data_IF_573892523023
#
_entry.id   IF_573892523023
#
_cell.length_a   1.000
_cell.length_b   1.000
_cell.length_c   1.000
_cell.angle_alpha   90.00
_cell.angle_beta   90.00
_cell.angle_gamma   90.00
#
_symmetry.space_group_name_H-M   'P 1'
#
loop_
_entity.id
_entity.type
_entity.pdbx_description
1 polymer ?
#
# COMPACT_ATOMS: atom_id res chain seq x y z
N UNK A 1 -2.23 19.67 11.95
CA UNK A 1 -3.66 18.94 12.57
C UNK A 1 -3.69 17.84 13.23
N UNK A 2 -3.96 17.19 14.39
CA UNK A 2 -3.80 16.00 14.59
C UNK A 2 -4.35 14.62 14.00
N UNK A 3 -4.17 13.84 14.06
CA UNK A 3 -4.38 12.37 13.53
C UNK A 3 -3.87 11.49 14.58
N UNK A 4 -4.86 10.57 15.33
CA UNK A 4 -5.01 9.41 16.34
C UNK A 4 -4.66 7.90 16.14
N UNK A 5 -3.59 7.60 16.11
CA UNK A 5 -3.35 5.72 15.57
C UNK A 5 -4.36 5.43 16.18
N UNK A 6 -5.15 4.91 17.35
CA UNK A 6 -6.18 4.38 17.31
C UNK A 6 -7.21 4.63 16.99
N UNK A 7 -7.38 5.87 16.36
CA UNK A 7 -8.68 6.60 15.62
C UNK A 7 -8.54 5.66 14.07
N UNK A 8 -7.22 5.86 13.50
CA UNK A 8 -6.86 5.13 12.22
C UNK A 8 -7.08 3.86 12.20
N UNK A 9 -6.67 2.85 13.31
CA UNK A 9 -7.81 1.69 13.88
C UNK A 9 -8.84 1.21 13.87
N UNK A 10 -9.77 2.51 14.17
CA UNK A 10 -10.84 2.53 14.21
C UNK A 10 -11.18 2.72 12.67
N UNK A 11 -11.38 3.38 11.82
CA UNK A 11 -11.35 3.94 10.49
C UNK A 11 -11.12 2.61 9.05
N UNK A 12 -10.39 1.84 10.15
CA UNK A 12 -9.45 0.68 8.98
C UNK A 12 -10.30 -0.22 9.26
N UNK A 13 -10.76 -0.59 10.49
CA UNK A 13 -11.98 -1.59 11.09
C UNK A 13 -13.21 -1.46 10.20
N UNK A 14 -13.15 -0.34 10.34
CA UNK A 14 -14.96 0.40 9.64
C UNK A 14 -15.02 -0.04 7.97
N UNK A 15 -13.67 0.07 7.52
CA UNK A 15 -13.38 0.12 5.81
C UNK A 15 -13.17 -1.60 5.87
N UNK A 16 -12.93 -2.25 6.83
CA UNK A 16 -13.01 -3.94 6.49
C UNK A 16 -13.91 -4.56 6.98
N UNK A 17 -14.84 -3.80 7.60
CA UNK A 17 -16.88 -4.52 8.34
C UNK A 17 -17.22 -3.47 6.91
N UNK A 18 -17.13 -2.60 6.22
CA UNK A 18 -17.53 -2.28 5.31
C UNK A 18 -17.51 -3.27 3.90
N UNK A 19 -16.25 -3.58 3.54
CA UNK A 19 -16.18 -4.35 2.54
C UNK A 19 -16.13 -5.59 2.71
N UNK A 20 -16.23 -6.40 4.39
CA UNK A 20 -17.40 -7.75 4.04
C UNK A 20 -18.45 -7.60 3.74
N UNK A 21 -19.24 -6.09 4.26
CA UNK A 21 -20.76 -6.25 3.82
C UNK A 21 -20.88 -5.72 2.51
N UNK A 22 -19.71 -5.49 1.57
CA UNK A 22 -19.93 -5.57 -0.20
C UNK A 22 -19.77 -6.90 -0.61
N UNK A 23 -18.61 -7.50 0.03
CA UNK A 23 -18.24 -8.96 -0.64
C UNK A 23 -19.16 -9.71 -0.28
N UNK A 24 -20.97 -9.59 1.03
CA UNK A 24 -21.25 -10.41 1.61
C UNK A 24 -22.36 -10.08 0.47
N UNK A 25 -22.67 -8.83 0.04
CA UNK A 25 -24.04 -8.35 -0.84
C UNK A 25 -23.73 -9.26 -2.23
N UNK A 26 -22.88 -8.86 -2.66
CA UNK A 26 -22.04 -9.42 -4.20
C UNK A 26 -21.96 -11.17 -4.17
N UNK A 27 -22.07 -11.39 -3.42
CA UNK A 27 -22.25 -13.04 -3.22
C UNK A 27 -23.13 -13.55 -2.55
N UNK A 28 -24.55 -12.69 -1.91
CA UNK A 28 -25.70 -13.23 -2.02
C UNK A 28 -26.33 -13.33 -3.40
N UNK A 29 -25.93 -12.15 -4.46
CA UNK A 29 -26.74 -11.80 -5.46
C UNK A 29 -25.81 -12.76 -6.85
N UNK A 30 -25.01 -12.95 -6.88
CA UNK A 30 -24.17 -13.71 -7.96
C UNK A 30 -24.02 -15.00 -7.27
N UNK A 31 -24.17 -16.09 -6.21
CA UNK A 31 -23.84 -17.12 -6.16
C UNK A 31 -22.21 -17.39 -6.01
N UNK A 32 -21.40 -16.04 -5.66
CA UNK A 32 -19.86 -16.56 -6.15
C UNK A 32 -19.07 -16.32 -4.57
N UNK A 33 -18.35 -17.22 -3.88
CA UNK A 33 -17.80 -16.37 -2.89
C UNK A 33 -16.95 -15.71 -3.12
N UNK A 34 -17.40 -14.28 -2.60
CA UNK A 34 -16.03 -13.55 -2.48
C UNK A 34 -15.83 -13.21 -1.24
N UNK A 35 -14.63 -13.01 -1.04
CA UNK A 35 -13.81 -12.50 0.22
C UNK A 35 -13.01 -11.33 0.55
N UNK A 36 -12.63 -10.16 1.03
CA UNK A 36 -12.03 -9.30 1.34
C UNK A 36 -10.58 -9.96 1.88
N UNK A 37 -9.41 -9.23 1.32
CA UNK A 37 -8.10 -10.27 1.08
C UNK A 37 -7.56 -9.12 1.82
N UNK A 38 -7.10 -7.66 1.79
CA UNK A 38 -6.59 -6.66 2.60
C UNK A 38 -7.28 -5.46 2.25
N UNK A 39 -7.39 -4.58 3.78
CA UNK A 39 -7.69 -3.67 3.81
C UNK A 39 -7.11 -2.33 4.21
N UNK A 40 -6.22 -1.60 4.11
CA UNK A 40 -5.71 -0.32 4.47
C UNK A 40 -6.24 1.33 4.12
N UNK A 41 -5.24 1.90 4.95
CA UNK A 41 -5.46 3.05 5.12
C UNK A 41 -4.32 3.71 4.59
N UNK A 42 -4.08 4.90 3.38
CA UNK A 42 -2.42 5.19 2.41
C UNK A 42 -2.92 6.38 2.80
N UNK A 43 -1.54 7.57 3.00
CA UNK A 43 -1.91 8.46 3.21
C UNK A 43 -0.90 9.09 2.22
N UNK A 44 -1.65 9.46 0.62
CA UNK A 44 -1.03 10.43 -0.59
C UNK A 44 -0.98 11.22 -0.90
N UNK A 45 0.10 12.03 -1.47
CA UNK A 45 0.51 13.10 -2.40
C UNK A 45 -0.71 13.01 -3.44
N UNK A 46 -1.16 13.98 -4.62
CA UNK A 46 -1.84 13.57 -5.63
C UNK A 46 -0.68 13.28 -6.91
N UNK A 47 0.58 13.34 -6.42
CA UNK A 47 1.39 13.60 -7.40
C UNK A 47 2.10 11.25 -7.04
N UNK A 48 1.69 10.93 -5.89
CA UNK A 48 2.24 9.92 -5.58
C UNK A 48 1.27 8.90 -5.51
N UNK A 49 -0.19 9.29 -5.75
CA UNK A 49 -1.75 8.50 -6.35
C UNK A 49 -1.41 8.84 -7.97
N UNK A 50 -0.64 9.19 -8.84
CA UNK A 50 -0.61 9.03 -9.88
C UNK A 50 0.64 8.45 -10.27
N UNK A 51 1.87 8.44 -9.57
CA UNK A 51 2.81 7.11 -9.51
C UNK A 51 2.09 6.07 -9.41
N UNK A 52 1.01 5.85 -8.17
CA UNK A 52 0.51 4.87 -7.99
C UNK A 52 -1.01 4.15 -9.23
N UNK A 53 -1.53 4.34 -10.20
CA UNK A 53 -1.78 4.01 -10.80
C UNK A 53 -1.33 3.79 -12.21
N UNK A 54 -0.92 2.94 -12.39
CA UNK A 54 -0.13 2.81 -14.01
C UNK A 54 -1.26 3.24 -14.85
N UNK A 55 -0.38 3.32 -16.15
CA UNK A 55 -0.88 3.06 -17.79
C UNK A 55 -2.17 1.76 -17.49
N UNK A 56 -3.04 1.28 -16.55
CA UNK A 56 -3.89 -0.37 -16.56
C UNK A 56 -5.13 0.54 -17.32
N UNK A 57 -5.97 -0.07 -18.14
CA UNK A 57 -7.43 0.43 -18.03
C UNK A 57 -7.88 -0.15 -16.70
N UNK A 58 -9.11 0.64 -16.44
CA UNK A 58 -10.16 0.93 -15.72
C UNK A 58 -11.72 0.65 -16.09
N UNK A 59 -11.99 -0.46 -15.56
CA UNK A 59 -13.86 -0.28 -15.33
C UNK A 59 -14.73 0.21 -14.45
N UNK A 60 -15.19 0.78 -14.03
CA UNK A 60 -15.76 0.94 -12.07
C UNK A 60 -17.55 1.64 -12.29
N UNK A 61 -17.50 1.54 -10.95
CA UNK A 61 -18.27 2.94 -10.69
C UNK A 61 -18.22 3.82 -10.09
N UNK A 62 -18.42 4.73 -9.78
CA UNK A 62 -17.83 6.08 -8.74
C UNK A 62 -19.56 6.31 -8.19
N UNK A 63 -19.22 6.59 -6.85
CA UNK A 63 -20.65 7.03 -6.09
C UNK A 63 -19.81 8.08 -5.15
N UNK A 64 -20.45 9.19 -5.04
CA UNK A 64 -20.30 10.50 -4.15
C UNK A 64 -20.67 10.09 -2.87
N UNK A 65 -20.80 10.46 -1.76
CA UNK A 65 -21.43 10.60 -0.42
C UNK A 65 -21.34 11.77 0.30
N UNK A 66 -22.34 12.30 1.08
CA UNK A 66 -22.36 13.33 1.40
C UNK A 66 -23.44 13.20 3.24
N UNK A 67 -23.18 13.88 3.84
CA UNK A 67 -23.34 14.03 5.38
C UNK A 67 -22.97 14.23 6.57
N UNK A 68 -22.69 13.79 7.52
CA UNK A 68 -21.47 13.93 8.39
C UNK A 68 -20.27 13.75 7.78
N UNK A 69 -20.09 12.69 6.91
CA UNK A 69 -19.07 12.00 6.27
C UNK A 69 -19.41 12.29 4.88
N UNK A 70 -18.36 13.20 3.86
CA UNK A 70 -18.55 13.15 2.85
C UNK A 70 -17.46 12.81 2.20
N UNK A 71 -17.36 12.57 0.78
CA UNK A 71 -16.26 12.19 -0.10
C UNK A 71 -16.84 11.33 -1.09
N UNK A 72 -15.80 10.57 -2.00
CA UNK A 72 -16.03 10.06 -3.05
C UNK A 72 -15.73 7.86 -2.88
N UNK A 73 -15.91 7.91 -3.48
CA UNK A 73 -15.74 6.08 -3.61
C UNK A 73 -15.97 5.33 -5.38
N UNK A 74 -15.08 4.96 -5.36
CA UNK A 74 -14.93 4.44 -6.36
C UNK A 74 -14.69 2.29 -6.17
N UNK A 75 -15.63 1.96 -6.93
CA UNK A 75 -15.50 0.72 -7.83
C UNK A 75 -14.58 0.26 -9.00
N UNK A 76 -13.34 -0.27 -8.87
CA UNK A 76 -12.46 -0.32 -10.63
C UNK A 76 -12.61 -2.07 -10.40
N UNK A 77 -12.34 -2.34 -11.61
CA UNK A 77 -11.77 -3.74 -12.10
C UNK A 77 -11.23 -3.38 -13.19
N UNK A 78 -10.06 -4.02 -13.44
CA UNK A 78 -9.40 -4.49 -14.57
C UNK A 78 -9.88 -4.98 -15.62
N UNK A 79 -9.72 -4.20 -16.77
CA UNK A 79 -10.52 -3.89 -17.80
C UNK A 79 -10.07 -5.58 -18.61
N UNK A 80 -9.28 -6.31 -18.26
CA UNK A 80 -9.08 -7.82 -18.60
C UNK A 80 -10.15 -8.88 -18.16
N UNK A 81 -9.87 -7.77 -16.47
CA UNK A 81 -11.44 -9.02 -15.70
C UNK A 81 -12.41 -8.68 -16.11
N UNK A 82 -12.81 -7.77 -16.08
CA UNK A 82 -14.51 -7.47 -16.59
C UNK A 82 -15.24 -8.42 -17.07
N UNK A 83 -14.67 -9.26 -18.26
CA UNK A 83 -15.34 -10.45 -19.24
C UNK A 83 -15.73 -11.52 -18.11
N UNK A 84 -14.98 -11.76 -17.47
CA UNK A 84 -15.09 -12.81 -16.38
C UNK A 84 -16.06 -12.39 -15.67
N UNK A 85 -15.92 -11.50 -14.84
CA UNK A 85 -17.58 -10.41 -13.99
C UNK A 85 -18.56 -10.50 -14.43
N UNK A 86 -19.07 -9.91 -16.31
CA UNK A 86 -20.07 -9.56 -16.65
C UNK A 86 -20.36 -11.01 -16.94
N UNK A 87 -20.04 -12.56 -17.35
CA UNK A 87 -20.61 -13.58 -17.75
C UNK A 87 -20.84 -14.23 -16.18
N UNK A 88 -20.67 -13.46 -15.03
CA UNK A 88 -21.09 -14.12 -14.24
C UNK A 88 -22.09 -13.39 -13.67
N UNK A 89 -22.28 -11.96 -13.81
CA UNK A 89 -23.33 -11.70 -13.35
C UNK A 89 -24.65 -11.64 -14.63
N UNK A 90 -24.13 -11.68 -15.83
CA UNK A 90 -25.09 -11.83 -17.01
C UNK A 90 -24.61 -13.03 -17.77
N UNK A 91 -24.71 -14.11 -17.52
CA UNK A 91 -24.66 -15.11 -18.71
C UNK A 91 -25.11 -15.08 -19.94
N UNK A 92 -23.95 -15.43 -20.88
CA UNK A 92 -24.32 -15.74 -22.28
C UNK A 92 -24.48 -13.40 -23.18
N UNK A 93 -24.48 -13.13 -22.03
CA UNK A 93 -24.36 -11.15 -22.69
C UNK A 93 -22.96 -10.89 -22.87
N UNK A 94 -22.32 -11.54 -22.78
CA UNK A 94 -20.97 -10.45 -23.32
C UNK A 94 -20.55 -11.45 -24.43
N UNK A 95 -20.46 -10.88 -25.51
CA UNK A 95 -20.22 -10.85 -27.09
C UNK A 95 -18.26 -10.80 -27.34
N UNK A 96 -17.57 -10.53 -26.57
CA UNK A 96 -16.50 -10.47 -26.61
C UNK A 96 -15.80 -8.77 -27.24
N UNK A 97 -16.70 -7.86 -27.50
CA UNK A 97 -16.58 -6.83 -28.13
C UNK A 97 -17.14 -5.73 -27.17
N UNK A 98 -16.26 -5.20 -26.89
CA UNK A 98 -17.00 -3.92 -25.88
C UNK A 98 -17.52 -3.74 -24.54
N UNK A 99 -17.78 -2.66 -23.72
CA UNK A 99 -18.74 -3.46 -22.69
C UNK A 99 -20.40 -2.49 -23.52
N UNK A 100 -21.45 -3.20 -24.04
CA UNK A 100 -22.10 -2.59 -24.32
C UNK A 100 -23.08 -2.06 -23.33
N UNK A 101 -24.26 -0.92 -23.96
CA UNK A 101 -24.96 -0.12 -22.66
C UNK A 101 -25.85 -1.35 -21.79
N UNK A 102 -26.23 -2.63 -21.74
CA UNK A 102 -26.55 -3.48 -20.74
C UNK A 102 -25.97 -4.10 -19.68
N UNK A 103 -24.60 -4.30 -20.54
CA UNK A 103 -23.10 -4.84 -19.62
C UNK A 103 -22.93 -3.45 -18.93
N UNK A 104 -22.82 -1.95 -19.19
CA UNK A 104 -22.91 -0.79 -18.58
C UNK A 104 -23.79 -1.17 -17.12
N UNK A 105 -25.23 -1.16 -17.92
CA UNK A 105 -26.26 -1.12 -16.66
C UNK A 105 -25.79 -2.37 -15.69
N UNK A 106 -25.69 -3.56 -15.73
CA UNK A 106 -25.06 -4.76 -15.29
C UNK A 106 -24.06 -4.31 -14.03
N UNK A 107 -22.77 -3.57 -14.42
CA UNK A 107 -21.70 -3.11 -13.92
C UNK A 107 -22.38 -1.84 -13.02
N UNK A 108 -23.45 -1.26 -13.22
CA UNK A 108 -23.52 -0.17 -12.69
C UNK A 108 -24.42 -0.66 -11.33
N UNK A 109 -25.24 -1.74 -11.92
CA UNK A 109 -26.26 -2.07 -10.57
C UNK A 109 -25.02 -2.80 -9.81
N UNK A 110 -24.19 -3.68 -9.63
CA UNK A 110 -23.75 -4.16 -9.20
C UNK A 110 -22.73 -3.25 -8.47
N UNK A 111 -21.97 -2.51 -9.05
CA UNK A 111 -21.56 -1.13 -8.20
C UNK A 111 -22.09 -0.65 -7.16
N UNK A 112 -23.30 -0.14 -7.62
CA UNK A 112 -23.91 0.05 -6.77
C UNK A 112 -24.80 -0.29 -5.24
N UNK A 113 -24.87 -1.49 -5.62
CA UNK A 113 -25.16 -2.55 -4.51
C UNK A 113 -23.67 -3.10 -3.21
N UNK A 114 -21.96 -3.02 -4.42
CA UNK A 114 -21.41 -3.22 -3.45
C UNK A 114 -21.20 -1.98 -2.70
N UNK A 115 -21.13 -0.80 -3.16
CA UNK A 115 -20.32 0.60 -2.81
C UNK A 115 -21.57 0.83 -1.61
N UNK A 116 -23.11 0.28 -1.94
CA UNK A 116 -23.91 0.52 -0.51
C UNK A 116 -23.73 -0.46 0.61
N UNK A 117 -23.31 -1.29 0.40
CA UNK A 117 -22.84 -2.35 1.59
C UNK A 117 -22.03 -1.84 2.39
N UNK A 118 -20.83 -1.19 1.51
CA UNK A 118 -19.47 -0.91 2.04
C UNK A 118 -20.07 0.53 2.80
N UNK A 119 -20.50 1.69 2.41
CA UNK A 119 -21.24 3.07 2.74
C UNK A 119 -21.89 2.25 3.98
N UNK A 120 -22.64 1.68 4.18
CA UNK A 120 -24.00 1.48 5.00
C UNK A 120 -23.16 0.65 6.34
N UNK A 121 -21.97 0.01 5.87
CA UNK A 121 -20.97 -0.34 7.47
C UNK A 121 -20.66 1.21 7.79
N UNK A 122 -20.24 1.43 7.19
CA UNK A 122 -19.27 3.08 7.82
C UNK A 122 -20.94 3.94 8.65
N UNK A 123 -22.33 4.08 7.97
CA UNK A 123 -23.09 4.44 8.26
C UNK A 123 -23.52 3.92 9.50
N UNK A 124 -23.98 2.36 10.04
CA UNK A 124 -24.07 2.15 11.15
C UNK A 124 -23.15 2.23 12.19
N UNK A 125 -22.11 2.27 11.70
CA UNK A 125 -21.26 2.10 13.01
C UNK A 125 -21.03 3.47 13.52
N UNK A 126 -20.79 4.42 12.57
CA UNK A 126 -20.95 5.96 13.22
C UNK A 126 -22.37 6.92 13.31
N UNK A 127 -23.34 5.73 13.06
CA UNK A 127 -24.51 6.48 13.96
C UNK A 127 -24.95 7.21 13.07
N UNK A 128 -24.16 7.88 11.70
CA UNK A 128 -25.11 8.39 11.15
C UNK A 128 -26.00 8.05 10.19
N UNK A 129 -27.09 8.77 8.81
CA UNK A 129 -27.19 8.70 7.58
C UNK A 129 -26.25 9.32 6.84
N UNK A 130 -25.91 8.61 5.50
CA UNK A 130 -25.14 9.02 4.93
C UNK A 130 -25.90 8.92 3.67
N UNK A 131 -25.75 10.61 2.64
CA UNK A 131 -26.43 10.15 1.49
C UNK A 131 -25.60 9.74 0.06
N UNK A 132 -26.10 8.97 -0.93
CA UNK A 132 -25.22 8.76 -1.70
C UNK A 132 -25.86 9.31 -3.21
N UNK A 133 -24.71 9.90 -3.72
CA UNK A 133 -25.00 9.94 -5.24
C UNK A 133 -25.31 9.03 -6.13
N UNK A 134 -26.38 8.84 -7.50
CA UNK A 134 -26.62 8.00 -8.46
C UNK A 134 -25.35 7.22 -8.62
N UNK A 135 -24.71 6.05 -9.19
CA UNK A 135 -24.34 5.36 -9.77
C UNK A 135 -23.66 6.13 -10.95
N UNK A 136 -22.53 5.87 -11.45
CA UNK A 136 -21.37 6.81 -12.59
C UNK A 136 -20.70 5.59 -13.17
N UNK A 137 -21.08 5.20 -14.57
CA UNK A 137 -19.81 4.43 -14.42
C UNK A 137 -18.69 5.48 -15.16
N UNK A 138 -17.71 4.29 -15.10
CA UNK A 138 -16.30 5.02 -15.49
C UNK A 138 -15.91 3.57 -16.50
N UNK A 139 -14.88 4.06 -17.14
CA UNK A 139 -13.70 3.29 -17.89
C UNK A 139 -12.79 4.20 -18.62
N UNK A 140 -11.72 4.22 -17.69
CA UNK A 140 -10.05 5.49 -18.01
C UNK A 140 -9.34 4.47 -18.02
N UNK A 141 -8.35 5.51 -18.29
CA UNK A 141 -6.88 4.89 -18.09
C UNK A 141 -6.10 5.09 -16.71
N UNK A 142 -5.24 4.59 -15.97
CA UNK A 142 -4.58 5.01 -14.62
C UNK A 142 -5.76 5.73 -14.14
N UNK A 143 -5.31 6.87 -13.71
CA UNK A 143 -5.54 8.03 -12.87
C UNK A 143 -6.81 8.45 -13.06
N UNK A 144 -7.54 8.61 -14.41
CA UNK A 144 -8.65 9.11 -14.77
C UNK A 144 -9.59 8.53 -14.66
N UNK A 145 -9.72 7.18 -13.81
CA UNK A 145 -10.56 6.87 -13.34
C UNK A 145 -11.47 7.26 -11.98
N UNK A 146 -9.83 7.75 -11.32
CA UNK A 146 -10.24 8.48 -10.23
C UNK A 146 -11.17 9.48 -9.98
N UNK A 147 -11.43 10.06 -8.41
CA UNK A 147 -12.17 11.00 -8.54
C UNK A 147 -11.42 12.39 -8.85
N UNK A 148 -11.81 13.58 -9.64
CA UNK A 148 -11.04 14.78 -10.01
C UNK A 148 -10.69 15.41 -8.63
N UNK A 149 -11.37 15.50 -7.64
CA UNK A 149 -11.39 16.24 -6.18
C UNK A 149 -10.07 15.61 -5.59
N UNK A 150 -9.73 14.34 -5.31
CA UNK A 150 -8.49 13.62 -5.10
C UNK A 150 -7.42 14.35 -5.48
N UNK A 151 -7.20 14.27 -6.93
CA UNK A 151 -6.04 14.81 -7.85
C UNK A 151 -5.95 16.30 -7.68
N UNK A 152 -7.19 17.15 -7.62
CA UNK A 152 -6.76 18.58 -7.39
C UNK A 152 -6.71 19.10 -6.10
N UNK A 153 -6.53 18.58 -4.89
CA UNK A 153 -6.58 18.92 -3.52
C UNK A 153 -5.16 19.38 -3.00
N UNK A 154 -4.43 19.64 -3.86
CA UNK A 154 -3.01 20.22 -3.49
C UNK A 154 -2.36 19.83 -1.67
N UNK A 155 -3.34 19.11 -0.99
CA UNK A 155 -3.15 18.18 0.11
C UNK A 155 -3.04 16.89 0.18
N UNK A 156 -2.31 16.15 1.18
CA UNK A 156 -2.77 14.73 1.11
C UNK A 156 -3.73 14.14 1.46
N UNK A 157 -4.30 12.88 0.66
CA UNK A 157 -5.34 12.91 0.20
C UNK A 157 -5.74 11.14 1.18
N UNK A 158 -6.37 10.84 2.24
CA UNK A 158 -6.52 9.34 2.84
C UNK A 158 -7.22 8.49 1.41
N UNK A 159 -6.93 7.60 1.35
CA UNK A 159 -6.84 6.68 0.15
C UNK A 159 -7.61 5.35 1.19
N UNK A 160 -8.66 4.50 0.83
CA UNK A 160 -8.82 3.66 2.06
C UNK A 160 -9.00 2.35 0.78
N UNK A 161 -8.33 1.69 0.65
CA UNK A 161 -8.40 0.86 -0.32
C UNK A 161 -8.85 -0.48 0.25
N UNK A 162 -9.85 -1.15 -0.40
CA UNK A 162 -10.19 -2.69 -0.61
C UNK A 162 -10.04 -3.60 -1.11
N UNK A 163 -9.32 -4.46 -0.98
CA UNK A 163 -9.15 -5.89 -2.43
C UNK A 163 -9.99 -6.88 -1.81
N UNK A 164 -10.97 -7.21 -2.89
CA UNK A 164 -11.50 -8.11 -3.01
C UNK A 164 -11.51 -8.97 -4.42
N UNK A 165 -11.13 -10.31 -3.67
CA UNK A 165 -11.02 -11.82 -4.65
C UNK A 165 -12.30 -12.77 -4.55
N UNK A 166 -12.09 -12.98 -5.42
CA UNK A 166 -13.02 -14.40 -5.98
C UNK A 166 -12.50 -16.33 -5.62
N UNK A 167 -12.76 -16.82 -5.08
CA UNK A 167 -12.02 -18.35 -5.06
C UNK A 167 -12.03 -18.66 -6.31
N UNK A 168 -12.89 -19.07 -7.33
CA UNK A 168 -12.97 -19.96 -8.30
C UNK A 168 -12.19 -19.42 -9.71
N UNK A 169 -12.05 -18.00 -9.79
CA UNK A 169 -11.42 -17.62 -11.35
C UNK A 169 -10.25 -16.11 -11.06
N UNK A 170 -9.87 -16.48 -9.85
CA UNK A 170 -8.53 -15.05 -9.76
C UNK A 170 -9.47 -13.11 -10.32
N UNK A 171 -10.44 -13.28 -9.96
CA UNK A 171 -11.18 -11.93 -10.29
C UNK A 171 -11.10 -11.27 -8.82
N UNK A 172 -9.80 -10.19 -9.50
CA UNK A 172 -9.83 -8.91 -8.78
C UNK A 172 -10.43 -7.69 -8.08
N UNK A 173 -11.19 -7.09 -7.53
CA UNK A 173 -11.34 -5.86 -7.52
C UNK A 173 -11.02 -5.16 -6.32
N UNK A 174 -11.46 -3.76 -6.57
CA UNK A 174 -10.46 -2.75 -5.36
C UNK A 174 -11.91 -1.35 -5.30
N UNK A 175 -12.04 -1.57 -3.95
CA UNK A 175 -12.92 -0.38 -3.42
C UNK A 175 -11.77 0.81 -2.98
N UNK A 176 -11.92 1.40 -3.96
CA UNK A 176 -11.25 3.15 -3.57
C UNK A 176 -12.20 3.72 -2.44
N UNK A 177 -11.97 4.48 -1.67
CA UNK A 177 -12.86 5.44 -1.18
C UNK A 177 -11.61 6.55 -0.39
N UNK A 178 -12.31 7.70 -1.06
CA UNK A 178 -11.93 9.33 -1.00
C UNK A 178 -12.30 10.24 0.09
N UNK A 179 -12.44 9.81 1.36
CA UNK A 179 -13.20 11.18 2.32
C UNK A 179 -12.41 12.57 2.20
N UNK A 180 -13.42 13.19 2.57
CA UNK A 180 -12.36 14.91 1.92
C UNK A 180 -12.12 14.90 3.45
N UNK A 181 -10.58 15.81 3.32
CA UNK A 181 -9.63 15.69 4.19
C UNK A 181 -9.62 16.11 5.31
N UNK A 182 -10.95 17.30 5.06
CA UNK A 182 -11.25 18.30 6.56
C UNK A 182 -12.56 17.31 7.61
N UNK A 183 -13.55 16.66 6.68
CA UNK A 183 -14.48 16.13 7.16
C UNK A 183 -13.84 14.70 7.80
N UNK A 184 -12.87 13.82 7.42
CA UNK A 184 -12.23 12.95 8.02
C UNK A 184 -11.04 13.12 9.15
N UNK A 185 -10.72 14.43 9.30
CA UNK A 185 -10.16 14.97 10.16
C UNK A 185 -10.71 15.33 11.51
N UNK A 186 -11.88 15.88 11.32
CA UNK A 186 -12.79 16.47 12.05
C UNK A 186 -13.20 15.06 12.72
N UNK A 187 -13.78 13.95 11.71
CA UNK A 187 -14.46 12.74 12.55
C UNK A 187 -13.13 11.96 13.39
N UNK A 188 -11.68 11.96 12.82
CA UNK A 188 -11.13 11.29 13.85
C UNK A 188 -10.89 12.18 15.00
N UNK A 189 -11.33 13.47 15.07
CA UNK A 189 -10.70 14.72 16.26
C UNK A 189 -11.96 14.05 17.41
N UNK A 190 -12.99 13.68 16.75
CA UNK A 190 -14.19 13.75 17.51
C UNK A 190 -14.24 12.07 18.39
N UNK A 191 -13.87 11.20 17.30
CA UNK A 191 -13.18 9.57 18.22
C UNK A 191 -11.83 9.65 18.99
N UNK A 192 -11.10 10.75 19.43
CA UNK A 192 -9.80 10.98 20.56
C UNK A 192 -10.44 10.27 21.85
N UNK A 193 -9.88 9.35 21.99
CA UNK A 193 -10.50 8.90 23.66
C UNK A 193 -8.68 9.34 24.61
N UNK A 194 -7.70 9.68 24.27
CA UNK A 194 -6.54 10.20 24.91
C UNK A 194 -5.56 11.38 24.07
N UNK A 195 -5.33 12.26 24.45
CA UNK A 195 -5.32 13.69 23.74
C UNK A 195 -3.03 13.50 23.91
N UNK A 196 -2.73 12.50 24.70
CA UNK A 196 -1.20 11.83 24.22
C UNK A 196 -0.99 10.76 23.04
N UNK A 197 -2.03 10.38 22.45
CA UNK A 197 -1.72 9.52 21.00
C UNK A 197 -1.48 9.80 20.02
N UNK A 198 -1.76 11.49 20.10
CA UNK A 198 -2.15 12.06 18.69
C UNK A 198 -0.89 12.66 17.71
N UNK A 199 -0.29 11.96 16.69
CA UNK A 199 0.23 12.54 15.62
C UNK A 199 0.24 13.59 14.67
N UNK A 200 0.65 14.76 14.65
CA UNK A 200 0.03 15.36 13.62
C UNK A 200 0.55 14.91 12.13
N UNK A 201 -0.67 15.40 11.09
CA UNK A 201 -0.71 14.77 10.20
C UNK A 201 0.30 15.13 9.31
N UNK A 202 0.99 16.31 9.03
CA UNK A 202 2.36 17.27 8.95
C UNK A 202 3.17 16.03 9.04
N UNK A 203 3.25 15.66 10.05
CA UNK A 203 4.52 14.80 10.52
C UNK A 203 4.24 13.13 9.90
N UNK A 204 3.04 12.73 9.51
CA UNK A 204 3.17 11.42 8.45
C UNK A 204 3.46 12.11 7.35
N UNK A 205 2.85 13.10 7.08
CA UNK A 205 3.67 14.00 6.03
C UNK A 205 5.28 13.39 5.00
N UNK A 206 5.81 14.36 6.46
CA UNK A 206 7.57 14.19 6.58
C UNK A 206 7.58 13.24 6.77
N UNK A 207 7.08 11.77 6.97
CA UNK A 207 7.43 10.36 7.68
C UNK A 207 7.53 9.82 5.73
N UNK A 208 6.48 10.37 5.52
CA UNK A 208 5.82 9.81 3.76
C UNK A 208 7.41 10.01 3.28
N UNK A 209 7.63 11.08 3.40
CA UNK A 209 8.97 12.19 1.90
C UNK A 209 10.06 11.39 2.61
N UNK A 210 10.39 11.17 4.17
CA UNK A 210 11.53 10.80 4.30
C UNK A 210 12.09 9.07 4.10
N UNK A 211 10.44 8.46 3.50
CA UNK A 211 10.45 7.35 3.53
C UNK A 211 10.93 7.29 1.60
N UNK A 212 10.31 8.05 0.80
CA UNK A 212 10.59 8.16 -0.29
C UNK A 212 12.26 8.63 -0.58
N UNK A 213 12.79 9.03 0.30
CA UNK A 213 14.55 9.70 0.71
C UNK A 213 14.94 8.14 0.80
N UNK A 214 14.35 7.55 1.88
CA UNK A 214 14.93 6.42 1.65
C UNK A 214 14.98 5.11 0.73
N UNK A 215 13.97 5.27 0.09
CA UNK A 215 13.76 4.00 -1.06
C UNK A 215 14.69 4.83 -1.98
N UNK A 216 14.74 6.25 -2.40
CA UNK A 216 15.40 6.61 -3.24
C UNK A 216 17.14 6.52 -3.60
N UNK A 217 17.55 6.79 -1.58
CA UNK A 217 19.27 5.55 -1.29
C UNK A 217 19.51 4.69 -1.65
N UNK A 218 18.40 4.15 -1.30
CA UNK A 218 18.27 2.55 -1.38
C UNK A 218 18.76 2.24 -3.39
N UNK A 219 17.88 2.91 -3.89
CA UNK A 219 17.72 2.89 -5.62
C UNK A 219 19.23 3.44 -5.88
N UNK A 220 19.68 4.83 -5.61
CA UNK A 220 21.31 5.06 -6.19
C UNK A 220 22.35 3.94 -5.73
N UNK A 221 21.87 3.44 -4.51
CA UNK A 221 23.09 1.94 -3.65
C UNK A 221 22.80 0.97 -5.33
N UNK A 222 21.68 0.44 -5.34
CA UNK A 222 21.14 -0.26 -6.62
C UNK A 222 22.30 0.01 -7.85
N UNK A 223 22.17 1.63 -8.58
CA UNK A 223 22.77 1.48 -9.62
C UNK A 223 24.25 1.89 -9.68
N UNK A 224 24.39 2.12 -8.09
CA UNK A 224 26.26 2.13 -8.18
C UNK A 224 27.01 0.50 -7.87
N UNK A 225 26.07 -0.21 -7.76
CA UNK A 225 26.62 -1.56 -7.71
C UNK A 225 26.39 -2.16 -9.09
N UNK A 226 25.34 -2.01 -9.41
CA UNK A 226 24.96 -2.66 -10.73
C UNK A 226 25.51 -2.03 -12.37
N UNK A 227 25.71 -0.98 -11.88
CA UNK A 227 25.59 0.26 -12.90
C UNK A 227 24.51 0.41 -14.02
N UNK A 228 23.30 -0.04 -13.45
CA UNK A 228 22.24 0.32 -14.16
C UNK A 228 21.08 1.51 -13.90
N UNK A 229 20.64 2.80 -14.02
CA UNK A 229 20.10 2.93 -13.33
C UNK A 229 19.24 2.79 -13.09
N UNK A 230 18.39 3.32 -11.85
CA UNK A 230 17.11 3.01 -10.92
C UNK A 230 16.68 4.11 -10.68
N UNK A 231 15.46 4.12 -10.66
CA UNK A 231 14.41 4.76 -10.14
C UNK A 231 13.61 3.98 -9.35
N UNK A 232 13.13 5.15 -7.95
CA UNK A 232 11.84 4.75 -7.24
C UNK A 232 10.72 5.07 -7.68
N UNK A 233 9.82 4.43 -8.63
CA UNK A 233 8.29 4.31 -9.11
C UNK A 233 7.24 4.79 -7.85
N UNK A 234 7.46 4.13 -6.98
CA UNK A 234 6.00 4.05 -5.94
C UNK A 234 7.05 4.40 -4.61
N UNK A 235 6.08 4.67 -3.86
CA UNK A 235 6.89 4.96 -2.51
C UNK A 235 5.24 5.32 -1.42
N UNK A 236 4.56 4.06 -0.74
CA UNK A 236 3.54 4.81 -0.07
C UNK A 236 3.84 4.64 1.48
N UNK A 237 2.91 5.03 1.87
CA UNK A 237 2.79 4.72 3.28
C UNK A 237 1.60 3.98 3.83
N UNK A 238 1.37 2.72 4.08
CA UNK A 238 -0.06 2.50 4.60
C UNK A 238 -0.28 1.96 5.81
N UNK A 239 -1.54 2.10 6.21
CA UNK A 239 -1.66 1.72 7.86
C UNK A 239 -2.70 0.43 7.57
N UNK A 240 -2.20 -1.07 7.85
CA UNK A 240 -2.62 -2.11 7.59
C UNK A 240 -2.86 -3.07 9.16
N UNK A 241 -3.89 -3.73 9.38
CA UNK A 241 -4.05 -4.45 10.43
C UNK A 241 -2.88 -5.46 9.89
N UNK A 242 -2.24 -5.43 11.42
CA UNK A 242 -0.73 -7.07 11.12
C UNK A 242 -1.17 -7.87 10.46
N UNK A 243 -2.44 -8.71 10.88
CA UNK A 243 -2.61 -9.60 10.19
C UNK A 243 -2.76 -9.42 8.82
N UNK A 244 -3.45 -8.73 8.35
CA UNK A 244 -3.32 -8.57 6.90
C UNK A 244 -2.29 -8.16 5.76
N UNK A 245 -1.20 -7.63 6.77
CA UNK A 245 -0.08 -7.69 6.25
C UNK A 245 0.67 -8.60 5.19
N UNK A 246 0.44 -9.97 5.47
CA UNK A 246 0.93 -10.84 4.81
C UNK A 246 0.31 -10.79 3.48
N UNK A 247 -1.16 -10.98 3.31
CA UNK A 247 -1.37 -10.29 2.09
C UNK A 247 -1.05 -9.24 1.22
N UNK A 248 -0.87 -8.36 1.88
CA UNK A 248 -0.40 -7.08 1.19
C UNK A 248 0.52 -7.77 0.48
N UNK A 249 1.54 -8.35 0.69
CA UNK A 249 2.28 -8.34 0.12
C UNK A 249 2.61 -9.47 -1.27
N UNK A 250 1.33 -10.31 -0.82
CA UNK A 250 1.03 -11.45 -1.83
C UNK A 250 1.69 -12.54 -1.88
N UNK A 251 1.38 -13.62 -3.01
CA UNK A 251 1.82 -15.16 -2.74
C UNK A 251 2.74 -14.92 -4.24
N UNK A 252 3.27 -14.17 -4.60
CA UNK A 252 4.10 -14.45 -5.61
C UNK A 252 5.46 -14.35 -5.02
N UNK A 253 6.35 -15.55 -5.59
CA UNK A 253 8.12 -16.04 -5.40
C UNK A 253 8.60 -14.90 -5.01
N UNK A 254 9.23 -14.50 -4.47
CA UNK A 254 10.47 -13.79 -4.09
C UNK A 254 11.91 -14.20 -3.62
N UNK A 255 12.91 -13.54 -3.72
CA UNK A 255 13.62 -14.25 -3.47
C UNK A 255 14.68 -12.56 -2.93
N UNK A 256 14.95 -12.32 -2.21
CA UNK A 256 15.50 -11.23 -1.39
C UNK A 256 15.87 -11.82 -0.12
N UNK A 257 15.64 -10.27 1.12
CA UNK A 257 16.72 -9.96 2.29
C UNK A 257 15.79 -9.71 3.49
N UNK A 258 15.70 -10.34 4.43
CA UNK A 258 15.00 -9.43 5.56
C UNK A 258 16.22 -9.32 6.57
N UNK A 259 15.33 -8.22 6.91
CA UNK A 259 16.86 -7.41 8.23
C UNK A 259 16.24 -6.73 9.38
N UNK A 260 16.07 -6.98 10.41
CA UNK A 260 15.53 -6.17 11.43
C UNK A 260 16.53 -5.32 12.11
N UNK A 261 16.03 -4.00 11.93
CA UNK A 261 16.41 -2.57 12.50
C UNK A 261 16.33 -2.47 14.07
N UNK A 262 17.10 -1.80 14.74
CA UNK A 262 17.39 -1.43 16.06
C UNK A 262 17.85 0.35 15.98
N UNK A 263 17.17 1.01 16.91
CA UNK A 263 17.18 2.17 17.53
C UNK A 263 15.65 2.99 17.42
N UNK A 264 15.57 3.84 17.45
CA UNK A 264 14.25 4.52 17.42
C UNK A 264 13.58 5.06 15.90
N UNK A 265 12.80 4.24 15.12
CA UNK A 265 12.18 3.30 15.72
C UNK A 265 13.18 1.89 15.30
N UNK A 266 12.61 0.48 16.11
CA UNK A 266 13.18 -0.59 15.93
C UNK A 266 12.19 -1.23 14.57
N UNK A 267 12.35 -2.65 14.14
CA UNK A 267 11.67 -3.35 13.04
C UNK A 267 12.25 -4.03 12.30
N UNK A 268 11.67 -3.85 11.14
CA UNK A 268 11.83 -5.11 9.87
C UNK A 268 12.20 -4.60 8.62
N UNK A 269 12.97 -4.69 7.64
CA UNK A 269 12.96 -4.05 6.43
C UNK A 269 13.10 -5.39 5.46
N UNK A 270 12.70 -5.66 4.42
CA UNK A 270 12.48 -6.84 3.52
C UNK A 270 13.00 -6.11 2.35
N UNK A 271 13.88 -6.61 1.37
CA UNK A 271 14.40 -6.06 0.10
C UNK A 271 13.95 -7.36 -0.75
N UNK A 272 12.69 -7.38 -1.58
CA UNK A 272 12.48 -8.87 -2.21
C UNK A 272 12.53 -8.47 -3.78
N UNK A 273 13.09 -9.03 -4.44
CA UNK A 273 13.01 -9.24 -5.99
C UNK A 273 12.28 -10.87 -5.96
N UNK A 274 11.05 -10.69 -7.64
CA UNK A 274 10.63 -11.41 -8.45
C UNK A 274 11.77 -12.21 -8.64
N UNK A 275 11.74 -13.50 -9.00
CA UNK A 275 12.61 -14.39 -9.20
C UNK A 275 13.54 -14.53 -10.62
N UNK A 276 12.82 -13.95 -11.68
CA UNK A 276 13.88 -13.13 -12.57
C UNK A 276 14.59 -11.82 -12.46
N UNK A 277 14.22 -11.05 -11.28
CA UNK A 277 14.96 -10.13 -11.41
C UNK A 277 15.80 -9.93 -10.35
N UNK A 278 15.86 -11.15 -9.04
CA UNK A 278 16.84 -11.69 -8.46
C UNK A 278 18.05 -12.26 -9.33
N UNK A 279 17.60 -13.03 -9.97
CA UNK A 279 18.77 -13.60 -11.75
C UNK A 279 19.56 -12.37 -11.78
N UNK A 280 18.81 -11.47 -12.20
CA UNK A 280 19.03 -10.98 -13.67
C UNK A 280 20.51 -9.54 -13.15
N UNK A 281 19.67 -9.52 -11.49
CA UNK A 281 21.03 -8.89 -10.39
C UNK A 281 21.91 -9.68 -10.12
N UNK A 282 21.75 -10.52 -9.72
CA UNK A 282 22.64 -11.78 -9.32
C UNK A 282 23.95 -12.16 -10.73
N UNK A 283 23.50 -11.93 -11.79
CA UNK A 283 24.57 -11.96 -13.11
C UNK A 283 25.00 -10.78 -12.91
N UNK A 284 24.44 -9.79 -13.02
CA UNK A 284 24.99 -8.40 -13.20
C UNK A 284 26.22 -8.25 -12.10
N UNK A 285 26.05 -8.29 -10.93
CA UNK A 285 27.26 -8.35 -9.79
C UNK A 285 27.90 -9.47 -10.25
N UNK A 286 27.86 -10.67 -10.37
CA UNK A 286 28.80 -11.70 -10.81
C UNK A 286 29.16 -12.02 -11.99
N UNK A 287 30.14 -11.21 -12.44
CA UNK A 287 30.84 -11.33 -14.00
C UNK A 287 31.35 -12.66 -14.72
N UNK A 288 30.89 -13.97 -13.81
CA UNK A 288 31.39 -15.15 -14.18
C UNK A 288 30.24 -16.19 -14.36
N UNK A 289 30.04 -16.76 -15.50
CA UNK A 289 28.51 -17.65 -16.13
C UNK A 289 28.87 -18.98 -14.58
N UNK A 290 27.53 -18.67 -13.89
CA UNK A 290 27.51 -19.51 -12.79
C UNK A 290 26.97 -20.60 -13.27
N UNK A 291 27.23 -22.16 -12.75
CA UNK A 291 26.70 -23.08 -13.05
C UNK A 291 25.78 -23.98 -12.32
N UNK A 292 24.09 -24.26 -12.98
CA UNK A 292 23.13 -24.26 -12.14
C UNK A 292 22.06 -24.10 -13.18
N UNK A 293 20.63 -24.46 -11.94
CA UNK A 293 19.75 -23.49 -12.38
C UNK A 293 19.34 -23.04 -11.44
N UNK A 294 19.20 -22.05 -11.20
CA UNK A 294 18.33 -21.26 -10.31
C UNK A 294 19.50 -20.26 -9.07
N UNK A 295 19.04 -20.01 -7.49
CA UNK A 295 19.93 -19.31 -7.41
C UNK A 295 20.89 -20.35 -6.44
N UNK A 296 22.23 -20.48 -6.97
CA UNK A 296 23.02 -20.77 -5.80
C UNK A 296 23.53 -19.88 -4.41
N UNK A 297 24.71 -20.48 -3.83
CA UNK A 297 25.65 -19.85 -3.31
C UNK A 297 25.71 -18.51 -3.13
N UNK A 298 25.98 -18.33 -5.03
CA UNK A 298 27.08 -16.95 -5.05
C UNK A 298 26.41 -15.88 -5.19
N UNK A 299 25.01 -16.62 -6.02
CA UNK A 299 23.74 -15.10 -6.15
C UNK A 299 22.91 -15.06 -5.11
N UNK A 300 23.42 -16.10 -3.75
CA UNK A 300 22.86 -15.49 -2.77
C UNK A 300 23.69 -14.67 -1.88
N UNK A 301 24.76 -14.72 -2.27
CA UNK A 301 25.82 -13.57 -1.61
C UNK A 301 25.82 -12.34 -2.15
N UNK A 302 25.35 -12.67 -3.55
CA UNK A 302 25.50 -11.03 -4.32
C UNK A 302 23.87 -10.48 -3.70
N UNK A 303 23.28 -11.40 -3.40
CA UNK A 303 22.09 -10.63 -2.99
C UNK A 303 21.67 -10.06 -2.06
N UNK A 304 22.62 -11.01 -1.05
CA UNK A 304 22.36 -10.63 0.58
C UNK A 304 23.60 -9.69 0.70
N UNK A 305 24.69 -9.16 -0.18
CA UNK A 305 25.42 -8.20 0.16
C UNK A 305 24.67 -6.61 -0.86
N UNK A 306 24.09 -7.24 -1.60
CA UNK A 306 23.14 -5.77 -2.13
C UNK A 306 22.19 -5.22 -1.41
N UNK A 307 21.49 -6.44 -0.59
CA UNK A 307 20.43 -6.23 0.59
C UNK A 307 21.06 -5.53 1.30
N UNK A 308 21.97 -5.74 2.05
CA UNK A 308 22.84 -4.57 3.13
C UNK A 308 23.15 -3.31 2.45
N UNK A 309 23.93 -3.22 1.21
CA UNK A 309 23.98 -1.57 0.87
C UNK A 309 22.39 -1.02 0.56
N UNK A 310 21.46 -1.57 -0.05
CA UNK A 310 20.40 -0.55 0.11
C UNK A 310 20.03 -0.67 1.67
N UNK A 311 20.08 -1.50 2.74
CA UNK A 311 19.64 -0.93 3.81
C UNK A 311 20.16 -0.15 4.44
N UNK A 312 21.65 -0.09 4.34
CA UNK A 312 22.19 1.50 4.62
C UNK A 312 21.73 2.71 3.88
N UNK A 313 21.50 2.82 2.80
CA UNK A 313 20.62 4.02 1.84
C UNK A 313 18.97 3.80 2.33
N UNK A 314 18.17 3.09 2.71
CA UNK A 314 17.22 3.19 3.46
C UNK A 314 16.78 3.61 4.80
N UNK A 315 17.80 2.95 5.79
CA UNK A 315 17.61 3.67 7.15
C UNK A 315 19.06 4.86 7.10
N UNK A 316 19.65 4.96 6.64
CA UNK A 316 20.66 6.39 6.72
C UNK A 316 19.04 7.82 6.51
N UNK A 317 18.53 6.97 5.36
CA UNK A 317 17.45 8.35 5.25
C UNK A 317 16.69 8.28 6.41
N UNK A 318 16.14 7.32 6.86
CA UNK A 318 15.54 7.47 7.99
C UNK A 318 16.06 8.16 9.26
N UNK A 319 17.20 8.00 9.58
CA UNK A 319 18.24 8.04 10.66
C UNK A 319 18.74 9.77 10.75
N UNK A 320 18.88 10.41 9.37
CA UNK A 320 18.33 11.90 9.26
C UNK A 320 18.15 12.84 9.31
N UNK A 321 16.73 12.28 8.51
CA UNK A 321 15.37 12.99 9.03
C UNK A 321 14.80 12.96 10.53
N UNK A 322 15.12 11.54 11.40
CA UNK A 322 14.77 11.46 12.52
C UNK A 322 15.79 11.96 13.34
N UNK A 323 16.94 12.13 13.10
CA UNK A 323 17.97 12.53 14.20
C UNK A 323 18.35 11.62 15.06
N UNK A 324 18.82 10.05 14.70
CA UNK A 324 18.73 9.07 15.72
C UNK A 324 20.01 8.26 15.17
N UNK A 325 20.29 7.13 15.42
CA UNK A 325 20.98 6.30 14.78
C UNK A 325 20.03 5.41 14.86
N UNK A 326 20.56 4.42 13.59
CA UNK A 326 19.20 3.27 13.76
C UNK A 326 20.64 2.10 13.04
N UNK A 327 20.81 1.04 13.95
CA UNK A 327 21.41 -0.07 13.80
C UNK A 327 20.81 -1.08 12.77
N UNK A 328 21.32 -1.87 12.38
CA UNK A 328 20.97 -3.11 11.12
C UNK A 328 21.35 -4.47 11.93
N UNK A 329 20.31 -5.46 11.30
CA UNK A 329 21.41 -6.75 11.80
C UNK A 329 21.76 -7.12 10.70
N UNK A 330 22.75 -8.29 10.78
CA UNK A 330 22.69 -8.75 9.44
C UNK A 330 21.61 -9.43 8.32
N UNK A 331 22.06 -9.51 7.20
CA UNK A 331 21.09 -9.88 6.14
C UNK A 331 20.74 -11.34 6.17
N UNK A 332 19.35 -11.85 6.25
CA UNK A 332 19.05 -13.34 6.08
C UNK A 332 18.10 -13.04 4.72
N UNK A 333 18.80 -13.95 4.14
CA UNK A 333 18.27 -14.70 2.42
C UNK A 333 17.22 -15.23 3.10
N UNK A 334 16.06 -14.97 2.24
CA UNK A 334 14.60 -15.81 1.74
C UNK A 334 14.49 -16.02 0.82
N UNK A 335 13.82 -17.17 -0.36
CA UNK A 335 13.70 -17.73 -1.12
C UNK A 335 12.18 -18.14 -0.73
N UNK A 336 10.81 -17.83 -0.86
CA UNK A 336 9.58 -18.11 -0.73
C UNK A 336 8.12 -17.16 -1.11
N UNK A 337 6.63 -17.46 -1.47
CA UNK A 337 5.67 -16.85 -1.37
C UNK A 337 6.01 -16.01 -0.40
N UNK A 338 5.78 -14.40 -0.73
CA UNK A 338 5.52 -13.27 0.03
C UNK A 338 5.21 -13.25 0.96
N UNK A 339 3.99 -13.86 1.30
CA UNK A 339 2.74 -13.79 2.48
C UNK A 339 3.57 -14.92 3.29
N UNK A 340 4.48 -15.75 3.13
CA UNK A 340 5.23 -16.60 3.69
C UNK A 340 6.49 -16.30 4.43
N UNK A 341 7.33 -15.11 3.55
CA UNK A 341 8.26 -14.36 4.00
C UNK A 341 7.85 -13.21 4.80
N UNK A 342 7.01 -12.92 4.89
CA UNK A 342 6.30 -11.74 6.20
C UNK A 342 5.67 -12.32 7.32
N UNK A 343 5.17 -13.63 7.16
CA UNK A 343 4.66 -14.24 8.06
C UNK A 343 5.27 -14.17 9.86
N UNK A 344 6.69 -14.72 9.46
CA UNK A 344 7.53 -14.60 10.69
C UNK A 344 8.08 -12.88 11.40
N UNK A 345 7.71 -12.32 10.91
CA UNK A 345 8.13 -10.54 10.91
C UNK A 345 6.67 -10.36 11.46
N UNK A 346 5.49 -10.57 10.95
CA UNK A 346 4.54 -10.27 11.66
C UNK A 346 4.13 -10.74 13.01
N UNK A 347 4.11 -12.71 12.88
CA UNK A 347 4.16 -12.96 14.33
C UNK A 347 5.00 -12.43 15.16
N UNK A 348 6.26 -11.48 15.18
CA UNK A 348 6.79 -10.86 16.27
C UNK A 348 6.33 -9.56 16.82
N UNK A 349 5.98 -8.66 15.76
CA UNK A 349 5.53 -7.47 15.81
C UNK A 349 4.09 -7.68 16.04
N UNK A 350 3.19 -7.98 15.76
CA UNK A 350 1.47 -9.26 16.59
C UNK A 350 1.88 -9.17 18.09
N UNK A 351 2.90 -8.93 18.67
CA UNK A 351 2.55 -9.48 19.94
C UNK A 351 2.82 -8.22 21.08
N UNK A 352 3.07 -7.22 20.03
CA UNK A 352 2.75 -5.34 20.82
C UNK A 352 2.08 -4.42 20.17
N UNK A 353 1.82 -5.02 18.93
CA UNK A 353 0.97 -4.04 17.95
C UNK A 353 -0.17 -4.61 17.00
N UNK A 354 -1.73 -4.23 17.23
CA UNK A 354 -2.88 -4.37 16.47
C UNK A 354 -2.52 -4.51 14.99
N UNK A 355 -1.51 -3.50 14.50
CA UNK A 355 -1.70 -2.34 13.32
C UNK A 355 -0.10 -2.02 13.32
N UNK A 356 0.14 -2.29 11.38
CA UNK A 356 1.25 -1.90 11.57
C UNK A 356 1.16 -0.40 10.25
N UNK A 357 2.15 0.25 10.62
CA UNK A 357 2.73 0.94 9.31
C UNK A 357 3.66 0.06 8.48
N UNK A 358 3.24 0.25 7.30
CA UNK A 358 3.67 -0.30 6.46
C UNK A 358 4.45 0.14 5.15
N UNK A 359 5.50 0.45 4.55
CA UNK A 359 6.25 1.31 3.44
C UNK A 359 6.22 0.01 2.62
N UNK A 360 5.29 0.14 1.41
CA UNK A 360 5.74 -0.35 0.16
C UNK A 360 6.54 0.47 -1.01
N UNK A 361 7.96 0.09 -1.36
CA UNK A 361 8.13 0.66 -2.35
C UNK A 361 8.96 0.28 -3.31
N UNK A 362 8.86 0.49 -4.44
CA UNK A 362 8.93 -0.40 -5.74
C UNK A 362 9.89 0.15 -6.76
N UNK A 363 10.94 -0.45 -6.68
CA UNK A 363 12.60 0.34 -7.44
C UNK A 363 12.33 -0.34 -8.60
N UNK A 364 12.79 0.51 -10.21
CA UNK A 364 12.64 -0.06 -11.36
C UNK A 364 13.81 0.38 -12.57
N UNK A 365 13.88 -0.27 -13.03
CA UNK A 365 15.57 0.32 -13.97
C UNK A 365 14.10 1.15 -15.01
N UNK A 366 15.03 1.81 -15.63
CA UNK A 366 14.45 2.22 -17.13
C UNK A 366 13.36 1.73 -18.44
N UNK A 367 14.37 0.39 -18.25
CA UNK A 367 14.54 -0.56 -19.20
C UNK A 367 13.45 -2.10 -18.64
N UNK A 368 12.92 -2.02 -17.74
CA UNK A 368 12.45 -2.93 -17.06
C UNK A 368 13.25 -4.43 -16.81
N UNK A 369 14.99 -4.21 -16.25
CA UNK A 369 15.72 -4.99 -16.35
C UNK A 369 15.51 -5.86 -15.19
N UNK A 370 15.11 -5.15 -14.08
CA UNK A 370 14.77 -5.79 -12.72
C UNK A 370 13.56 -4.69 -12.10
N UNK A 371 13.12 -5.41 -10.79
CA UNK A 371 11.82 -4.59 -9.85
C UNK A 371 12.55 -5.10 -9.05
N UNK A 372 12.29 -4.38 -7.78
CA UNK A 372 12.89 -4.51 -6.69
C UNK A 372 11.19 -4.32 -5.72
N UNK A 373 11.20 -4.71 -4.75
CA UNK A 373 10.03 -3.94 -3.74
C UNK A 373 10.64 -4.12 -2.44
N UNK A 374 10.96 -3.02 -1.61
CA UNK A 374 10.93 -2.78 -0.13
C UNK A 374 10.17 -2.43 0.66
N UNK A 375 9.85 -3.69 1.81
CA UNK A 375 8.25 -3.28 2.81
C UNK A 375 9.38 -3.11 3.95
N UNK A 376 8.90 -2.01 4.54
CA UNK A 376 9.67 -1.48 5.98
C UNK A 376 8.22 -1.33 7.22
N UNK A 377 8.79 -2.26 7.92
CA UNK A 377 7.60 -2.81 8.94
C UNK A 377 8.15 -2.06 10.69
N UNK A 378 8.37 -0.93 10.89
CA UNK A 378 8.49 -0.59 12.05
C UNK A 378 7.87 -0.55 13.36
N UNK A 379 8.27 -0.71 14.52
CA UNK A 379 7.27 -0.60 15.84
C UNK A 379 6.47 0.26 16.02
N UNK A 380 5.13 0.34 16.01
CA UNK A 380 4.57 1.38 15.75
C UNK A 380 4.58 2.24 16.81
N UNK A 381 4.95 2.26 18.24
CA UNK A 381 4.76 2.74 19.49
C UNK A 381 5.99 3.72 19.55
N UNK A 382 7.37 2.69 18.69
CA UNK A 382 8.33 3.65 18.40
C UNK A 382 8.38 5.00 17.24
N UNK A 383 7.64 3.91 16.68
CA UNK A 383 7.43 5.27 15.28
C UNK A 383 6.92 6.54 15.67
N UNK A 384 6.01 6.21 16.66
CA UNK A 384 5.14 7.31 17.14
C UNK A 384 6.13 8.41 18.22
N UNK A 385 6.77 7.29 18.74
CA UNK A 385 8.01 8.30 19.46
C UNK A 385 8.40 9.28 18.60
N UNK A 386 8.78 8.84 17.60
CA UNK A 386 10.15 9.32 16.91
C UNK A 386 9.35 10.70 15.88
N UNK A 387 8.01 10.20 15.62
CA UNK A 387 7.39 11.51 14.66
C UNK A 387 6.99 12.17 16.20
N UNK A 388 6.71 11.98 17.36
CA UNK A 388 6.37 13.41 17.99
C UNK A 388 7.29 14.52 18.58
N UNK A 389 8.79 13.43 18.28
CA UNK A 389 10.27 14.71 18.35
C UNK A 389 10.30 14.92 16.77
N UNK A 390 9.81 14.86 15.72
CA UNK A 390 9.81 14.84 14.46
C UNK A 390 10.04 16.87 14.51
N UNK A 391 10.97 17.45 13.68
CA UNK A 391 10.96 18.64 13.07
C UNK A 391 10.18 18.58 11.87
N UNK A 392 9.22 19.35 11.50
CA UNK A 392 8.30 19.17 10.36
C UNK A 392 9.26 19.92 9.00
N UNK A 393 10.56 21.18 9.47
CA UNK A 393 11.11 21.38 8.94
C UNK A 393 11.85 20.90 7.99
N UNK A 394 12.71 19.48 8.60
CA UNK A 394 13.23 18.78 8.06
C UNK A 394 13.23 17.43 6.72
N UNK A 395 11.67 17.45 6.84
CA UNK A 395 11.44 16.94 5.91
C UNK A 395 12.79 16.68 4.41
N UNK A 396 13.34 17.67 4.12
CA UNK A 396 14.15 17.70 3.10
C UNK A 396 15.50 17.69 3.32
N UNK A 397 16.26 17.01 4.60
CA UNK A 397 17.12 17.10 5.06
C UNK A 397 17.92 16.00 4.60
N UNK A 398 19.65 15.88 4.17
CA UNK A 398 20.05 15.02 3.91
C UNK A 398 21.21 14.50 5.17
N UNK A 399 21.37 15.14 5.92
CA UNK A 399 22.18 15.25 6.61
C UNK A 399 22.45 15.10 8.53
N UNK A 400 22.80 13.75 9.42
CA UNK A 400 22.68 14.40 10.64
C UNK A 400 24.07 15.18 11.16
N UNK A 401 23.17 16.08 11.84
CA UNK A 401 23.48 17.20 12.72
C UNK A 401 24.16 16.18 14.07
N UNK A 402 25.70 15.81 13.56
CA UNK A 402 26.48 15.26 14.80
C UNK A 402 26.93 15.69 16.40
N UNK A 403 26.65 16.97 16.16
CA UNK A 403 26.71 18.28 17.09
C UNK A 403 25.87 18.23 18.44
N UNK A 404 24.81 17.87 18.05
CA UNK A 404 23.87 17.99 19.16
C UNK A 404 23.77 16.50 20.39
N UNK A 405 24.09 15.76 20.08
CA UNK A 405 24.45 13.93 20.76
C UNK A 405 25.87 14.10 21.52
N UNK A 406 26.23 14.84 22.02
CA UNK A 406 27.89 15.12 22.42
C UNK A 406 28.05 15.86 23.43
#
# INVERSE_FOLDING_TARGET
MKVDIHSLGVFSQLAREGSHHAADSLSQLTGIDVFVDVTNITLLSPDDLRESFDDEQFVGVQIGFDGQFEGETVLVFKRENIGALLEYLLPGSYTGDGIDEFAKSGVKEVGNIMMSGFIDGWADHLGTAIDMTPPTYVEREGTDVLPQRALESGEEVFLFESRLETLDRDVNFFIYMFPEYGAMTELMSLQREDDDEAIPVDKLSVFNQMTKQGAKGAAENISMMTGVDTEVDVSRLSFVPIEDAPNHVGDDRFAGVVIGFQGMPSGYLLILFDEASARTVAETMLPMETEGDGLGDMERGAIKELGNVMTSGFIDGWANVLQTSIDHTPPQFVHDMGSAIVSPVVGRLGQSQDFAFMIDSTVRTEREQFRCELYALPDEAELKRALETLDVDRAGETKVDADQYF
#
